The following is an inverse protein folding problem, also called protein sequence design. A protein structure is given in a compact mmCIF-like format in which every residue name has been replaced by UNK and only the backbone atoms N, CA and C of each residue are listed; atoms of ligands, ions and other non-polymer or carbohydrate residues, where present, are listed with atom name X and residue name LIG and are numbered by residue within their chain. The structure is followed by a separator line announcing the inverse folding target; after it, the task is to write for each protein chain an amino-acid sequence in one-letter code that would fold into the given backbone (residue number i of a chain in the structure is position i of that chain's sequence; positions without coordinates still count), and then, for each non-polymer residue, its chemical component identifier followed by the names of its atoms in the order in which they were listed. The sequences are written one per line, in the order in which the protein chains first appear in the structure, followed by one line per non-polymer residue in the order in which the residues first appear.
data_IF_577380221445
#
_entry.id   IF_577380221445
#
_cell.length_a   1.000
_cell.length_b   1.000
_cell.length_c   1.000
_cell.angle_alpha   90.00
_cell.angle_beta   90.00
_cell.angle_gamma   90.00
#
_symmetry.space_group_name_H-M   'P 1'
#
loop_
_entity.id
_entity.type
_entity.pdbx_description
1 polymer ?
#
# COMPACT_ATOMS: atom_id res chain seq x y z
N UNK A 1 10.12 -6.81 21.15
CA UNK A 1 10.12 -5.92 19.54
C UNK A 1 8.24 -6.46 19.63
N UNK A 2 7.55 -7.65 19.28
CA UNK A 2 6.77 -7.53 19.18
C UNK A 2 5.45 -7.28 20.67
N UNK A 3 6.24 -6.86 21.91
CA UNK A 3 5.52 -6.60 22.62
C UNK A 3 4.77 -4.76 23.09
N UNK A 4 5.04 -4.20 22.22
CA UNK A 4 4.66 -2.74 22.45
C UNK A 4 2.98 -2.51 21.79
N UNK A 5 2.46 -2.46 22.43
CA UNK A 5 0.84 -2.57 22.18
C UNK A 5 0.73 -1.38 21.38
N UNK A 6 1.54 0.19 21.14
CA UNK A 6 1.78 0.53 20.25
C UNK A 6 1.39 0.97 18.95
N UNK A 7 2.36 -0.42 18.56
CA UNK A 7 2.64 -0.75 16.77
C UNK A 7 1.42 -1.25 16.32
N UNK A 8 0.26 -1.93 17.42
CA UNK A 8 -1.23 -2.46 16.82
C UNK A 8 -2.08 -1.49 16.89
N UNK A 9 -3.37 -1.70 16.12
CA UNK A 9 -4.21 -0.59 16.36
C UNK A 9 -5.33 -0.94 16.79
N UNK A 10 -5.91 -0.05 18.28
CA UNK A 10 -6.80 -0.27 19.30
C UNK A 10 -7.74 -0.83 18.85
N UNK A 11 -8.10 -0.94 18.03
CA UNK A 11 -9.11 -1.74 17.11
C UNK A 11 -8.91 -3.42 16.94
N UNK A 12 -7.56 -4.06 17.31
CA UNK A 12 -7.65 -4.99 16.60
C UNK A 12 -7.18 -5.95 18.22
N UNK A 13 -8.05 -6.89 18.21
CA UNK A 13 -8.23 -7.77 19.05
C UNK A 13 -6.93 -8.80 18.96
N UNK A 14 -6.50 -9.84 18.15
CA UNK A 14 -5.80 -10.34 17.32
C UNK A 14 -4.78 -9.70 16.57
N UNK A 15 -3.68 -9.10 16.25
CA UNK A 15 -3.22 -8.30 15.68
C UNK A 15 -1.77 -8.89 15.30
N UNK A 16 -1.75 -10.37 15.23
CA UNK A 16 -1.04 -11.31 14.85
C UNK A 16 -1.44 -12.54 14.68
N UNK A 17 -1.29 -13.27 13.20
CA UNK A 17 -1.37 -14.68 13.29
C UNK A 17 0.17 -15.20 12.86
N UNK A 18 0.24 -16.31 13.48
CA UNK A 18 1.50 -17.36 13.31
C UNK A 18 1.33 -18.61 12.64
N UNK A 19 1.97 -18.62 11.72
CA UNK A 19 1.96 -20.16 10.79
C UNK A 19 3.53 -20.47 10.82
N UNK A 20 3.44 -21.98 10.86
CA UNK A 20 4.62 -22.37 10.55
C UNK A 20 4.57 -23.81 9.82
N UNK A 21 5.69 -24.25 9.00
CA UNK A 21 5.96 -25.06 8.54
C UNK A 21 7.27 -26.04 8.42
N UNK A 22 7.30 -27.78 8.28
CA UNK A 22 8.66 -27.54 8.55
C UNK A 22 9.12 -28.30 7.35
N UNK A 23 8.92 -27.32 6.01
CA UNK A 23 9.76 -27.80 4.78
C UNK A 23 10.56 -26.38 4.58
N UNK A 24 11.76 -26.88 4.55
CA UNK A 24 12.69 -25.79 4.19
C UNK A 24 12.46 -24.85 2.75
N UNK A 25 12.73 -23.53 3.10
CA UNK A 25 12.33 -22.69 2.06
C UNK A 25 14.10 -22.36 1.37
N UNK A 26 13.97 -22.86 -0.36
CA UNK A 26 15.23 -22.62 -0.96
C UNK A 26 16.33 -22.90 -0.26
N UNK A 27 16.42 -24.53 0.62
CA UNK A 27 17.77 -24.76 1.32
C UNK A 27 18.05 -23.72 2.67
N UNK A 28 17.16 -22.85 2.76
CA UNK A 28 17.87 -22.30 3.57
C UNK A 28 17.18 -22.96 5.46
N UNK A 29 18.19 -22.99 6.37
CA UNK A 29 17.84 -24.01 7.67
C UNK A 29 16.59 -23.21 8.35
N UNK A 30 16.70 -21.96 8.11
CA UNK A 30 14.93 -21.47 8.31
C UNK A 30 15.26 -19.71 8.06
N UNK A 31 13.84 -19.89 8.08
CA UNK A 31 13.04 -18.73 7.30
C UNK A 31 12.17 -18.10 7.80
N UNK A 32 11.63 -17.29 8.14
CA UNK A 32 10.43 -16.23 8.17
C UNK A 32 10.36 -15.09 7.41
N UNK A 33 8.98 -15.15 6.79
CA UNK A 33 8.14 -14.21 6.36
C UNK A 33 7.21 -13.62 7.15
N UNK A 34 7.00 -12.10 6.73
CA UNK A 34 6.04 -11.07 7.41
C UNK A 34 5.42 -10.30 6.58
N UNK A 35 4.27 -10.99 6.61
CA UNK A 35 2.77 -10.21 5.85
C UNK A 35 2.17 -9.15 7.06
N UNK A 36 2.89 -7.75 6.59
CA UNK A 36 1.92 -6.60 7.61
C UNK A 36 1.54 -5.85 6.32
N UNK A 37 -0.01 -5.18 7.29
CA UNK A 37 -0.86 -4.70 6.79
C UNK A 37 -0.61 -3.42 7.94
N UNK A 38 0.07 -1.98 7.14
CA UNK A 38 0.38 -1.19 8.29
C UNK A 38 0.16 0.42 7.41
N UNK A 39 0.35 1.39 8.16
CA UNK A 39 0.67 2.90 7.64
C UNK A 39 1.74 2.80 6.99
N UNK A 40 2.82 2.04 7.27
CA UNK A 40 3.81 2.15 6.55
C UNK A 40 3.49 2.47 4.99
N UNK A 41 2.59 1.97 4.63
CA UNK A 41 2.09 2.54 2.95
C UNK A 41 2.23 3.80 2.33
N UNK A 42 1.75 4.68 3.46
CA UNK A 42 1.31 5.98 3.26
C UNK A 42 2.57 6.68 2.63
N UNK A 43 3.82 6.12 3.06
CA UNK A 43 4.93 7.03 2.60
C UNK A 43 5.34 6.87 1.00
N UNK A 44 4.36 5.33 0.58
CA UNK A 44 4.80 5.29 -0.91
C UNK A 44 3.58 6.22 -1.65
N UNK A 45 2.50 6.50 -1.34
CA UNK A 45 1.43 7.87 -1.35
C UNK A 45 2.08 8.85 -1.18
N UNK A 46 2.63 9.29 -0.13
CA UNK A 46 2.50 10.81 -0.36
C UNK A 46 4.03 11.06 -1.12
N UNK A 47 4.90 9.88 -1.69
CA UNK A 47 5.79 10.30 -2.57
C UNK A 47 5.34 10.43 -4.18
N UNK A 48 4.15 9.00 -4.46
CA UNK A 48 3.86 8.84 -5.78
C UNK A 48 2.98 9.85 -5.96
N UNK A 49 2.24 9.45 -5.45
CA UNK A 49 0.35 10.54 -6.04
C UNK A 49 1.26 12.26 -6.13
N UNK A 50 1.92 12.70 -5.67
CA UNK A 50 1.91 14.50 -5.96
C UNK A 50 2.84 14.17 -7.58
N UNK A 51 3.20 13.60 -7.96
CA UNK A 51 4.20 13.36 -8.93
C UNK A 51 3.09 12.58 -9.95
N UNK A 52 2.31 11.68 -9.76
CA UNK A 52 1.22 11.28 -10.87
C UNK A 52 0.26 11.94 -11.02
N UNK A 53 -0.24 13.22 -9.89
CA UNK A 53 -0.87 14.05 -10.37
C UNK A 53 -0.46 15.38 -11.21
N UNK A 54 0.82 15.24 -11.08
CA UNK A 54 1.85 16.34 -11.66
C UNK A 54 1.94 16.54 -13.57
N UNK A 55 2.32 14.91 -13.81
CA UNK A 55 2.56 14.38 -14.90
C UNK A 55 1.22 14.56 -15.52
N UNK A 56 -0.10 13.99 -15.08
CA UNK A 56 -1.20 13.98 -15.42
C UNK A 56 -1.59 15.17 -15.99
N UNK A 57 -1.51 16.42 -14.73
CA UNK A 57 -1.91 17.79 -15.21
C UNK A 57 -1.52 18.21 -16.47
N UNK A 58 0.09 17.74 -16.57
CA UNK A 58 0.95 18.38 -17.95
C UNK A 58 0.49 17.02 -19.27
N UNK A 59 -0.55 16.27 -19.28
CA UNK A 59 -0.58 15.41 -19.94
C UNK A 59 0.65 14.43 -20.61
N UNK A 60 1.69 14.59 -19.81
CA UNK A 60 2.85 13.68 -19.75
C UNK A 60 2.71 11.96 -20.12
N UNK A 61 3.20 11.38 -21.59
CA UNK A 61 3.21 10.54 -21.22
C UNK A 61 1.72 9.91 -21.87
N UNK A 62 0.57 10.40 -21.59
CA UNK A 62 -0.79 9.90 -21.50
C UNK A 62 -1.26 9.85 -23.18
N UNK A 63 -0.86 9.71 -24.14
CA UNK A 63 -0.85 9.52 -25.40
C UNK A 63 -0.38 7.82 -25.88
N UNK A 64 0.59 7.28 -24.65
CA UNK A 64 0.97 6.08 -24.86
C UNK A 64 -0.31 5.46 -24.34
N UNK A 65 -0.51 5.55 -22.88
CA UNK A 65 -1.80 4.61 -22.76
C UNK A 65 -2.83 4.71 -23.40
N UNK A 66 -3.50 5.93 -24.14
CA UNK A 66 -4.24 6.11 -25.07
C UNK A 66 -4.36 4.97 -26.33
N UNK A 67 -3.37 4.58 -27.04
CA UNK A 67 -2.09 3.55 -27.74
C UNK A 67 -2.95 2.18 -27.41
N UNK A 68 -2.95 1.93 -26.28
CA UNK A 68 -3.39 0.52 -26.21
C UNK A 68 -4.85 0.71 -24.82
N UNK A 69 -5.59 1.79 -25.45
CA UNK A 69 -6.87 1.82 -24.98
C UNK A 69 -7.51 2.55 -23.86
N UNK A 70 -6.77 3.35 -23.27
CA UNK A 70 -6.97 3.90 -21.89
C UNK A 70 -7.30 5.36 -21.74
N UNK A 71 -8.70 5.59 -21.79
CA UNK A 71 -8.66 7.12 -21.74
C UNK A 71 -8.85 8.06 -20.66
N UNK A 72 -8.67 9.04 -20.71
CA UNK A 72 -8.43 10.01 -19.72
C UNK A 72 -9.15 9.93 -18.34
N UNK A 73 -10.76 9.87 -18.13
CA UNK A 73 -11.30 9.16 -17.17
C UNK A 73 -10.52 7.89 -16.48
N UNK A 74 -10.07 7.07 -17.11
CA UNK A 74 -9.62 6.00 -16.08
C UNK A 74 -7.92 6.80 -15.10
N UNK A 75 -7.34 7.67 -15.32
CA UNK A 75 -6.46 8.20 -15.52
C UNK A 75 -7.13 9.07 -13.72
N UNK A 76 -8.42 10.27 -14.02
CA UNK A 76 -9.16 10.24 -12.79
C UNK A 76 -8.93 9.43 -11.92
N UNK A 77 -10.17 8.52 -12.76
CA UNK A 77 -10.50 7.34 -11.95
C UNK A 77 -9.42 6.82 -10.99
N UNK A 78 -8.51 6.43 -10.65
CA UNK A 78 -7.21 5.87 -10.37
C UNK A 78 -6.39 6.62 -9.62
N UNK A 79 -6.35 7.63 -9.74
CA UNK A 79 -5.44 9.20 -8.79
C UNK A 79 -6.63 9.29 -7.76
N UNK A 80 -8.06 9.40 -7.78
CA UNK A 80 -9.16 9.01 -7.18
C UNK A 80 -9.07 8.57 -6.00
N UNK A 81 -8.83 7.10 -6.77
CA UNK A 81 -8.95 5.66 -5.75
C UNK A 81 -7.69 5.48 -4.97
N UNK A 82 -7.03 6.06 -5.39
CA UNK A 82 -5.01 6.06 -4.54
C UNK A 82 -5.24 6.90 -3.49
N UNK A 83 -5.90 8.69 -4.03
CA UNK A 83 -5.93 9.31 -2.77
C UNK A 83 -7.17 8.95 -1.57
N UNK A 84 -8.40 8.48 -2.14
CA UNK A 84 -9.47 7.67 -1.14
C UNK A 84 -8.24 6.53 -0.11
N UNK A 85 -7.67 5.55 -0.58
CA UNK A 85 -6.93 4.71 -0.38
C UNK A 85 -6.03 5.14 0.98
N UNK A 86 -5.32 5.97 0.52
CA UNK A 86 -4.38 7.47 1.56
C UNK A 86 -5.34 8.11 2.57
N UNK A 87 -6.41 8.35 2.16
CA UNK A 87 -7.16 9.03 3.22
C UNK A 87 -7.34 7.99 4.47
N UNK A 88 -7.87 6.64 3.70
CA UNK A 88 -8.51 6.11 4.68
C UNK A 88 -7.49 4.64 5.87
N UNK A 89 -6.20 4.62 5.40
CA UNK A 89 -5.07 4.51 6.05
C UNK A 89 -4.88 5.50 6.64
N UNK A 90 -4.98 6.94 6.52
CA UNK A 90 -4.50 7.93 7.13
C UNK A 90 -5.69 7.83 8.89
N UNK A 91 -6.83 7.75 8.02
CA UNK A 91 -7.82 7.59 9.24
C UNK A 91 -7.60 6.43 10.17
N UNK A 92 -7.12 5.17 10.39
CA UNK A 92 -6.54 4.18 11.18
C UNK A 92 -6.18 4.56 12.38
N UNK A 93 -5.64 5.91 12.53
CA UNK A 93 -4.50 6.31 14.02
C UNK A 93 -5.40 7.07 15.20
N UNK A 94 -6.92 6.90 14.44
CA UNK A 94 -7.59 7.83 15.91
C UNK A 94 -8.84 7.33 16.48
N UNK A 95 -9.01 5.43 16.14
CA UNK A 95 -9.35 5.21 17.15
C UNK A 95 -9.03 4.75 18.27
#
# INVERSE_FOLDING_TARGET
MFGNADLYAAWCQAPAMVCTSALPLNGFERSASLLSNSQSVLRVFDAATPRAQQMFAARAFVHQYQQHGLETADFEAALMWAEQTRLNYRGLSHG
#
